data_IF_728147302945
#
_entry.id   IF_728147302945
#
_cell.length_a   1.000
_cell.length_b   1.000
_cell.length_c   1.000
_cell.angle_alpha   90.00
_cell.angle_beta   90.00
_cell.angle_gamma   90.00
#
_symmetry.space_group_name_H-M   'P 1'
#
loop_
_entity.id
_entity.type
_entity.pdbx_description
1 polymer ?
#
# COMPACT_ATOMS: atom_id res chain seq x y z
N UNK A 1 35.49 -24.76 -46.39
CA UNK A 1 34.99 -25.30 -44.47
C UNK A 1 36.61 -24.31 -44.20
N UNK A 2 35.96 -23.40 -43.52
CA UNK A 2 35.61 -23.34 -41.87
C UNK A 2 34.48 -22.30 -42.09
N UNK A 3 33.06 -22.08 -41.26
CA UNK A 3 32.79 -22.69 -39.46
C UNK A 3 32.49 -21.44 -38.96
N UNK A 4 31.40 -21.43 -39.45
CA UNK A 4 30.62 -20.35 -38.81
C UNK A 4 29.25 -20.77 -37.76
N UNK A 5 29.83 -19.87 -36.60
CA UNK A 5 29.16 -20.53 -35.20
C UNK A 5 27.58 -20.43 -34.92
N UNK A 6 27.16 -21.36 -34.43
CA UNK A 6 25.65 -21.94 -34.26
C UNK A 6 26.07 -22.54 -32.51
N UNK A 7 26.10 -21.84 -31.52
CA UNK A 7 25.69 -22.36 -30.64
C UNK A 7 26.64 -20.94 -29.28
N UNK A 8 25.40 -19.95 -28.99
CA UNK A 8 25.66 -18.92 -27.50
C UNK A 8 24.43 -18.50 -27.11
N UNK A 9 22.87 -18.77 -27.85
CA UNK A 9 21.66 -18.54 -27.36
C UNK A 9 21.34 -19.09 -26.15
N UNK A 10 22.03 -19.89 -25.17
CA UNK A 10 21.33 -20.71 -24.10
C UNK A 10 22.05 -20.04 -22.75
N UNK A 11 22.45 -19.21 -22.42
CA UNK A 11 23.58 -18.40 -21.51
C UNK A 11 22.53 -17.40 -20.79
N UNK A 12 20.83 -16.86 -20.57
CA UNK A 12 20.54 -15.79 -19.87
C UNK A 12 19.36 -16.44 -19.08
N UNK A 13 19.53 -17.56 -18.34
CA UNK A 13 18.91 -18.10 -17.35
C UNK A 13 19.01 -18.21 -15.83
N UNK A 14 20.07 -17.53 -15.55
CA UNK A 14 20.66 -16.97 -14.56
C UNK A 14 20.07 -16.47 -13.75
N UNK A 15 18.83 -16.52 -13.04
CA UNK A 15 18.20 -15.61 -11.78
C UNK A 15 18.28 -14.29 -12.38
N UNK A 16 16.27 -14.67 -12.24
CA UNK A 16 15.45 -13.43 -11.75
C UNK A 16 15.45 -13.47 -9.79
N UNK A 17 16.95 -12.77 -9.58
CA UNK A 17 16.72 -12.35 -7.97
C UNK A 17 15.51 -11.61 -7.35
N UNK A 18 14.81 -12.32 -6.51
CA UNK A 18 13.72 -10.80 -6.27
C UNK A 18 14.57 -9.46 -6.20
N UNK A 19 14.31 -8.20 -6.56
CA UNK A 19 15.21 -7.43 -6.50
C UNK A 19 14.53 -6.72 -4.64
N UNK A 20 15.53 -7.12 -3.97
CA UNK A 20 15.58 -6.41 -2.68
C UNK A 20 14.49 -5.06 -2.38
N UNK A 21 13.32 -5.01 -2.45
CA UNK A 21 12.91 -3.35 -1.95
C UNK A 21 13.62 -3.19 -1.06
N UNK A 22 13.67 -1.23 -1.33
CA UNK A 22 14.71 -0.77 -0.37
C UNK A 22 13.58 -1.00 0.73
N UNK A 23 13.87 -0.39 2.02
CA UNK A 23 13.56 -0.28 3.53
C UNK A 23 12.79 0.63 3.21
N UNK A 24 12.50 1.37 2.33
CA UNK A 24 11.58 3.02 2.76
C UNK A 24 10.50 2.54 2.41
N UNK A 25 10.49 1.27 0.87
CA UNK A 25 9.29 1.31 0.63
C UNK A 25 8.51 0.32 1.53
N UNK A 26 8.73 -0.40 2.19
CA UNK A 26 7.98 -1.31 3.50
C UNK A 26 6.75 -0.30 4.02
N UNK A 27 5.91 -0.89 3.80
CA UNK A 27 4.44 0.11 4.90
C UNK A 27 4.88 -0.63 6.26
N UNK A 28 4.21 0.37 6.94
CA UNK A 28 4.47 0.76 8.52
C UNK A 28 3.47 0.85 9.13
N UNK A 29 2.52 1.57 8.37
CA UNK A 29 1.04 1.66 8.50
C UNK A 29 0.26 1.68 7.72
N UNK A 30 -1.11 1.04 8.39
CA UNK A 30 -2.42 1.02 7.24
C UNK A 30 -4.10 1.19 7.57
N UNK A 31 -4.38 1.31 7.42
CA UNK A 31 -6.00 1.54 7.59
C UNK A 31 -6.82 1.25 5.98
N UNK A 32 -7.98 1.33 6.88
CA UNK A 32 -9.56 0.52 6.02
C UNK A 32 -10.27 1.83 6.68
N UNK A 33 -10.82 2.44 4.96
CA UNK A 33 -11.39 3.80 5.17
C UNK A 33 -12.44 2.95 4.68
N UNK A 34 -14.03 3.48 5.23
CA UNK A 34 -15.17 3.29 3.98
C UNK A 34 -15.76 4.73 3.74
N UNK A 35 -15.17 4.10 2.38
CA UNK A 35 -15.55 5.14 0.92
C UNK A 35 -17.04 4.78 0.26
N UNK A 36 -18.22 4.27 0.90
CA UNK A 36 -19.27 3.41 0.02
C UNK A 36 -19.76 4.04 -1.38
N UNK A 37 -19.70 5.99 -1.08
CA UNK A 37 -20.49 6.74 -2.06
C UNK A 37 -18.80 7.23 -3.14
N UNK A 38 -19.37 7.95 -4.53
CA UNK A 38 -18.65 8.86 -4.76
C UNK A 38 -17.95 10.22 -4.18
N UNK A 39 -19.45 10.61 -3.49
CA UNK A 39 -18.78 12.02 -3.03
C UNK A 39 -17.88 11.76 -1.59
N UNK A 40 -17.72 10.66 -0.92
CA UNK A 40 -16.98 9.91 -0.04
C UNK A 40 -15.49 10.49 -0.34
N UNK A 41 -15.35 9.41 -2.01
CA UNK A 41 -14.25 8.92 -2.33
C UNK A 41 -13.70 10.14 -2.76
N UNK A 42 -14.31 11.28 -3.53
CA UNK A 42 -13.85 12.51 -3.72
C UNK A 42 -13.58 13.75 -2.54
N UNK A 43 -13.97 13.32 -1.58
CA UNK A 43 -13.66 14.00 -0.17
C UNK A 43 -12.57 13.49 0.48
N UNK A 44 -12.15 12.11 0.22
CA UNK A 44 -10.99 11.76 0.63
C UNK A 44 -10.35 11.89 -0.42
N UNK A 45 -9.95 12.04 -1.58
CA UNK A 45 -8.87 12.74 -2.39
C UNK A 45 -8.79 13.87 -1.91
N UNK A 46 -9.79 15.03 -1.76
CA UNK A 46 -9.29 16.09 -1.72
C UNK A 46 -8.53 16.23 0.24
N UNK A 47 -9.07 15.62 0.87
CA UNK A 47 -8.37 16.10 1.85
C UNK A 47 -6.74 14.91 1.91
N UNK A 48 -6.12 13.84 0.85
CA UNK A 48 -5.05 13.66 0.55
C UNK A 48 -4.43 14.34 0.12
N UNK A 49 -5.08 15.71 -0.77
CA UNK A 49 -4.14 16.16 -1.76
C UNK A 49 -3.95 17.45 -0.76
N UNK A 50 -4.55 17.98 0.03
CA UNK A 50 -4.53 19.04 1.01
C UNK A 50 -3.62 18.99 1.85
N UNK A 51 -3.59 17.61 2.67
CA UNK A 51 -2.32 17.05 3.55
C UNK A 51 -1.33 17.42 2.92
N UNK A 52 -1.06 16.62 1.58
CA UNK A 52 0.10 16.08 0.83
C UNK A 52 0.77 17.50 0.72
N UNK A 53 -0.13 18.59 -0.33
CA UNK A 53 0.48 19.74 -0.54
C UNK A 53 0.79 20.74 0.87
N UNK A 54 0.15 20.66 2.10
CA UNK A 54 0.40 21.11 3.35
C UNK A 54 2.14 20.83 3.40
N UNK A 55 2.74 19.54 3.24
CA UNK A 55 4.18 18.81 3.54
C UNK A 55 4.57 18.72 2.35
N UNK A 56 4.61 19.91 1.11
CA UNK A 56 5.60 19.49 0.26
C UNK A 56 5.59 18.65 -1.01
N UNK A 57 4.40 17.43 -0.97
CA UNK A 57 4.05 16.31 -1.67
C UNK A 57 2.92 16.83 -2.46
N UNK A 58 2.94 15.87 -3.75
CA UNK A 58 1.68 16.17 -4.61
C UNK A 58 0.79 14.68 -4.41
N UNK A 59 -0.20 14.62 -4.54
CA UNK A 59 -1.20 13.67 -4.93
C UNK A 59 -1.49 12.92 -6.19
N UNK A 60 -1.24 11.88 -6.78
CA UNK A 60 -1.71 11.32 -7.96
C UNK A 60 -2.86 10.29 -7.54
N UNK A 61 -3.70 10.78 -8.40
CA UNK A 61 -4.99 10.01 -8.71
C UNK A 61 -5.55 9.43 -9.83
N UNK A 62 -6.12 8.19 -10.17
CA UNK A 62 -6.04 7.61 -11.51
C UNK A 62 -7.44 8.10 -11.62
N UNK A 63 -7.51 8.61 -13.15
CA UNK A 63 -8.23 8.92 -13.64
C UNK A 63 -9.62 7.88 -13.67
N UNK A 64 -10.91 8.37 -14.24
CA UNK A 64 -11.82 7.27 -14.29
C UNK A 64 -11.23 6.16 -15.48
N UNK A 65 -10.43 6.46 -16.85
CA UNK A 65 -10.52 5.74 -17.71
C UNK A 65 -9.34 4.98 -17.15
N UNK A 66 -8.29 5.45 -16.28
CA UNK A 66 -7.18 4.55 -16.01
C UNK A 66 -7.40 3.59 -15.44
N UNK A 67 -8.75 3.70 -14.06
CA UNK A 67 -9.37 2.96 -13.16
C UNK A 67 -10.19 2.11 -14.07
N UNK A 68 -10.98 2.07 -15.02
CA UNK A 68 -11.91 1.34 -16.06
C UNK A 68 -10.16 0.74 -16.83
N UNK A 69 -9.34 0.70 -16.95
CA UNK A 69 -8.32 0.26 -17.63
C UNK A 69 -7.35 -0.85 -16.94
N UNK A 70 -7.44 -0.87 -15.53
CA UNK A 70 -7.00 -1.72 -14.47
C UNK A 70 -7.77 -2.82 -13.62
N UNK A 71 -8.88 -2.53 -14.13
CA UNK A 71 -10.06 -2.63 -13.39
C UNK A 71 -10.20 -4.41 -13.60
N UNK A 72 -10.62 -5.26 -13.39
CA UNK A 72 -11.64 -6.86 -13.72
C UNK A 72 -12.28 -6.50 -13.72
N UNK A 73 -13.57 -7.01 -14.81
CA UNK A 73 -14.66 -7.05 -15.16
C UNK A 73 -15.28 -7.47 -13.35
N UNK A 74 -14.76 -8.56 -13.26
CA UNK A 74 -15.60 -9.26 -11.51
C UNK A 74 -15.16 -8.54 -10.44
N UNK A 75 -14.11 -7.29 -10.28
CA UNK A 75 -13.58 -6.44 -9.38
C UNK A 75 -13.56 -5.33 -9.62
N UNK A 76 -13.88 -4.28 -10.17
CA UNK A 76 -13.80 -3.00 -10.13
C UNK A 76 -13.07 -2.06 -9.26
N UNK A 77 -12.22 -1.35 -9.52
CA UNK A 77 -10.94 -0.54 -8.58
C UNK A 77 -12.05 0.51 -9.07
N UNK A 78 -12.28 1.35 -8.16
CA UNK A 78 -13.17 3.61 -7.94
C UNK A 78 -11.92 3.80 -7.35
N UNK A 79 -10.83 3.67 -6.30
CA UNK A 79 -10.15 4.52 -6.00
C UNK A 79 -8.72 3.66 -6.53
N UNK A 80 -7.64 4.66 -6.96
CA UNK A 80 -6.17 4.25 -7.09
C UNK A 80 -5.46 5.59 -6.74
N UNK A 81 -4.77 5.99 -5.61
CA UNK A 81 -4.59 7.51 -5.72
C UNK A 81 -2.81 7.22 -4.51
N UNK A 82 -2.06 7.74 -4.98
CA UNK A 82 -0.67 7.80 -4.44
C UNK A 82 0.04 9.18 -3.58
N UNK A 83 0.34 9.15 -2.90
CA UNK A 83 0.82 10.49 -2.19
C UNK A 83 2.42 9.89 -2.43
N UNK A 84 3.17 11.16 -3.06
CA UNK A 84 4.75 11.10 -3.90
C UNK A 84 5.29 12.12 -3.33
N UNK A 85 6.47 12.04 -3.22
CA UNK A 85 7.63 13.06 -2.70
C UNK A 85 8.84 13.53 -4.33
N UNK A 86 8.62 14.14 -4.55
CA UNK A 86 9.38 14.75 -5.72
C UNK A 86 8.46 15.54 -6.73
N UNK A 87 8.97 15.93 -7.72
CA UNK A 87 8.29 16.27 -8.96
C UNK A 87 8.30 15.19 -9.56
N UNK A 88 9.20 14.35 -10.14
CA UNK A 88 9.01 12.88 -10.92
C UNK A 88 8.55 12.01 -10.12
N UNK A 89 8.06 11.73 -8.98
CA UNK A 89 7.46 10.65 -8.55
C UNK A 89 8.62 9.81 -8.15
N UNK A 90 9.36 10.43 -7.40
CA UNK A 90 10.83 9.47 -6.92
C UNK A 90 10.18 8.59 -5.57
N UNK A 91 9.58 8.69 -4.35
CA UNK A 91 9.05 8.39 -3.27
C UNK A 91 7.67 8.07 -3.21
N UNK A 92 6.90 7.20 -3.08
CA UNK A 92 5.88 7.02 -2.55
C UNK A 92 5.84 6.75 -1.21
N UNK A 93 5.12 7.86 -0.73
CA UNK A 93 5.18 8.00 0.80
C UNK A 93 3.63 7.76 1.20
N UNK A 94 2.53 7.17 0.68
CA UNK A 94 0.77 7.06 0.88
C UNK A 94 0.84 6.44 -0.14
N UNK A 95 -0.37 5.23 -0.45
CA UNK A 95 -1.12 4.86 -1.37
C UNK A 95 -2.65 4.26 -0.67
N UNK A 96 -3.56 4.76 -1.75
CA UNK A 96 -4.74 4.30 -0.95
C UNK A 96 -5.30 3.64 -2.35
N UNK A 97 -5.75 2.32 -2.27
CA UNK A 97 -6.65 1.70 -3.32
C UNK A 97 -8.11 0.72 -2.62
N UNK A 98 -9.11 0.64 -3.42
CA UNK A 98 -9.85 -0.18 -3.20
C UNK A 98 -10.20 -1.82 -3.59
N UNK A 99 -8.98 -1.72 -4.11
CA UNK A 99 -8.91 -3.24 -4.57
C UNK A 99 -9.57 -4.61 -3.68
N UNK A 100 -10.16 -5.66 -4.34
CA UNK A 100 -10.50 -6.12 -3.31
C UNK A 100 -12.31 -6.19 -2.49
N UNK A 101 -12.03 -5.09 -2.38
CA UNK A 101 -12.86 -4.05 -1.24
C UNK A 101 -14.26 -2.94 -1.61
N UNK A 102 -15.27 -3.26 -2.61
CA UNK A 102 -15.82 -2.05 -2.89
C UNK A 102 -16.43 -1.41 -1.79
N UNK A 103 -16.32 0.11 -1.92
CA UNK A 103 -16.62 1.01 -0.90
C UNK A 103 -15.90 1.07 0.19
N UNK A 104 -14.38 0.39 0.33
CA UNK A 104 -13.42 0.13 1.00
C UNK A 104 -12.09 1.00 0.66
N UNK A 105 -11.60 1.85 1.18
CA UNK A 105 -9.97 2.04 0.62
C UNK A 105 -9.15 1.54 1.57
N UNK A 106 -8.10 0.88 1.28
CA UNK A 106 -6.92 0.51 2.14
C UNK A 106 -5.79 1.96 1.94
N UNK A 107 -5.63 2.63 2.98
CA UNK A 107 -4.85 3.46 2.86
C UNK A 107 -3.46 3.05 3.47
N UNK A 108 -2.27 2.79 2.65
CA UNK A 108 -0.91 2.54 3.44
C UNK A 108 0.02 3.61 3.21
N UNK A 109 0.55 3.76 4.61
CA UNK A 109 1.83 4.35 4.36
C UNK A 109 3.47 3.28 4.44
N UNK A 110 4.37 3.94 3.72
CA UNK A 110 5.61 3.38 3.64
C UNK A 110 6.47 4.36 4.89
N UNK A 111 7.29 3.55 5.07
CA UNK A 111 9.26 4.42 5.84
C UNK A 111 9.29 5.48 5.16
N UNK A 112 9.68 5.33 4.09
CA UNK A 112 10.04 6.73 3.12
C UNK A 112 11.53 6.53 3.64
N UNK A 113 12.64 7.40 2.83
CA UNK A 113 14.22 7.30 2.90
C UNK A 113 14.15 8.73 4.06
N UNK A 114 13.35 9.40 4.38
CA UNK A 114 13.00 10.00 5.04
C UNK A 114 12.28 10.05 6.09
N UNK A 115 12.09 9.14 7.41
CA UNK A 115 11.13 8.14 8.37
C UNK A 115 10.79 9.91 9.00
N UNK A 116 11.10 10.44 9.51
CA UNK A 116 10.65 11.35 10.21
C UNK A 116 9.54 12.20 9.69
N UNK A 117 9.87 12.68 7.97
CA UNK A 117 9.20 13.36 7.31
C UNK A 117 7.44 12.44 7.15
N UNK A 118 7.84 11.42 6.54
CA UNK A 118 6.86 10.10 6.19
C UNK A 118 5.82 9.77 7.76
N UNK A 119 6.33 9.71 9.02
CA UNK A 119 6.10 10.02 9.95
C UNK A 119 4.93 11.33 10.28
N UNK A 120 5.50 12.29 9.64
CA UNK A 120 4.76 13.30 10.81
C UNK A 120 3.56 13.53 9.25
N UNK A 121 3.46 13.12 7.97
CA UNK A 121 2.42 13.23 7.03
C UNK A 121 1.57 11.99 7.57
N UNK A 122 1.96 10.54 7.72
CA UNK A 122 0.94 9.81 8.16
C UNK A 122 0.55 10.62 9.73
N UNK A 123 1.28 10.36 10.64
CA UNK A 123 0.25 11.42 11.91
C UNK A 123 -0.59 12.52 11.39
N UNK A 124 -0.78 13.55 10.61
CA UNK A 124 -1.27 14.48 10.43
C UNK A 124 -2.54 13.99 9.43
N UNK A 125 -2.39 13.25 8.16
CA UNK A 125 -3.29 12.07 7.53
C UNK A 125 -4.13 11.07 8.32
N UNK A 126 -3.74 10.42 9.33
CA UNK A 126 -4.45 9.31 10.54
C UNK A 126 -5.52 10.25 10.86
N UNK A 127 -4.78 11.65 11.77
CA UNK A 127 -5.52 12.20 12.68
C UNK A 127 -6.76 13.27 11.58
N UNK A 128 -6.33 13.69 10.76
CA UNK A 128 -7.55 13.80 9.78
C UNK A 128 -9.02 12.83 9.35
N UNK A 129 -8.28 11.81 9.28
CA UNK A 129 -9.00 10.73 8.57
C UNK A 129 -10.24 10.26 9.70
N UNK A 130 -9.37 10.13 10.73
CA UNK A 130 -9.73 9.52 12.07
C UNK A 130 -11.21 10.78 12.62
N UNK A 131 -10.99 11.68 12.02
CA UNK A 131 -12.20 12.88 12.46
C UNK A 131 -13.10 12.87 11.51
N UNK A 132 -13.10 12.79 10.24
CA UNK A 132 -14.11 12.60 8.90
C UNK A 132 -14.95 11.21 8.88
N UNK A 133 -13.63 10.18 9.33
CA UNK A 133 -14.38 9.06 8.99
C UNK A 133 -13.89 8.12 10.35
N UNK A 134 -14.80 7.96 11.50
CA UNK A 134 -14.65 7.81 12.74
C UNK A 134 -14.44 6.13 12.94
N UNK A 135 -15.48 5.47 11.84
CA UNK A 135 -15.02 4.20 11.36
C UNK A 135 -13.90 3.40 10.83
N UNK A 136 -13.17 3.95 10.63
CA UNK A 136 -11.95 4.13 9.97
C UNK A 136 -11.10 3.18 10.66
N UNK A 137 -10.58 2.10 10.46
CA UNK A 137 -10.13 0.89 11.10
C UNK A 137 -8.76 0.74 10.38
N UNK A 138 -7.69 0.23 11.76
CA UNK A 138 -6.28 0.07 11.61
C UNK A 138 -6.09 -1.15 10.76
N UNK A 139 -5.60 -1.16 9.82
CA UNK A 139 -5.41 -2.81 9.27
C UNK A 139 -3.62 -3.11 9.96
N UNK A 140 -3.71 -4.64 10.22
CA UNK A 140 -2.42 -5.11 10.83
C UNK A 140 -1.69 -5.19 9.81
N UNK A 141 -0.39 -5.15 10.10
CA UNK A 141 1.18 -5.29 9.13
C UNK A 141 2.13 -5.97 9.77
N UNK A 142 2.31 -7.00 8.72
CA UNK A 142 3.48 -7.77 9.12
C UNK A 142 4.76 -7.44 9.11
N UNK A 143 6.22 -8.10 9.47
CA UNK A 143 7.38 -7.37 9.54
C UNK A 143 7.83 -6.60 8.53
N UNK A 144 7.24 -7.31 7.44
CA UNK A 144 8.07 -6.99 6.06
C UNK A 144 7.09 -6.24 5.46
N UNK A 145 5.80 -5.39 5.92
CA UNK A 145 5.23 -4.26 5.38
C UNK A 145 4.14 -4.82 4.06
N UNK A 146 4.09 -6.00 4.85
CA UNK A 146 2.60 -7.24 4.02
C UNK A 146 1.37 -6.79 4.91
N UNK A 147 -0.06 -6.49 4.24
CA UNK A 147 -1.17 -6.47 4.66
C UNK A 147 -1.69 -8.14 4.53
N UNK A 148 -2.47 -8.92 5.51
CA UNK A 148 -3.12 -10.03 5.45
C UNK A 148 -3.99 -9.79 4.75
N UNK A 149 -4.68 -11.29 4.19
CA UNK A 149 -5.40 -11.20 3.30
C UNK A 149 -6.30 -10.44 3.57
N UNK A 150 -7.98 -10.00 3.24
CA UNK A 150 -8.70 -10.05 3.42
C UNK A 150 -9.74 -11.33 4.11
N UNK A 151 -9.66 -11.93 3.75
CA UNK A 151 -10.12 -13.50 4.48
C UNK A 151 -9.48 -14.02 5.76
N UNK A 152 -8.19 -13.18 5.89
CA UNK A 152 -7.59 -13.64 7.20
C UNK A 152 -7.90 -12.93 8.38
N UNK A 153 -8.48 -11.40 7.56
CA UNK A 153 -9.11 -10.93 8.43
C UNK A 153 -10.28 -10.79 9.22
N UNK A 154 -10.23 -10.18 10.71
CA UNK A 154 -11.70 -9.54 11.64
C UNK A 154 -11.51 -8.58 12.45
N UNK A 155 -12.77 -7.64 11.98
CA UNK A 155 -12.92 -7.27 12.20
C UNK A 155 -13.18 -6.77 13.60
N UNK A 156 -12.41 -5.79 14.43
CA UNK A 156 -12.65 -5.87 16.14
C UNK A 156 -13.67 -4.64 16.36
N UNK A 157 -13.29 -4.30 17.55
CA UNK A 157 -13.66 -2.76 18.04
C UNK A 157 -12.48 -1.83 18.20
N UNK A 158 -11.11 -2.45 18.16
CA UNK A 158 -9.82 -1.88 18.01
C UNK A 158 -9.44 -1.59 16.70
N UNK A 159 -10.12 -2.64 15.47
CA UNK A 159 -9.54 -1.96 14.40
C UNK A 159 -9.79 -3.86 14.06
N UNK A 160 -8.58 -3.76 12.75
CA UNK A 160 -8.47 -5.61 12.27
C UNK A 160 -7.63 -6.22 13.33
N UNK A 161 -7.53 -7.75 12.97
CA UNK A 161 -6.74 -8.25 13.47
C UNK A 161 -6.60 -9.49 13.00
N UNK A 162 -5.46 -10.23 12.50
CA UNK A 162 -5.11 -11.77 11.86
C UNK A 162 -6.61 -12.63 12.73
N UNK A 163 -7.20 -13.46 12.02
CA UNK A 163 -7.73 -14.51 12.67
C UNK A 163 -6.85 -15.70 13.10
N UNK A 164 -7.48 -15.97 14.31
CA UNK A 164 -6.34 -17.38 14.54
C UNK A 164 -5.94 -18.36 13.47
N UNK A 165 -6.55 -18.98 12.85
CA UNK A 165 -6.53 -19.82 12.15
C UNK A 165 -5.71 -19.62 10.98
N UNK A 166 -5.21 -18.28 10.68
CA UNK A 166 -4.26 -17.72 9.38
C UNK A 166 -2.96 -17.41 10.12
N UNK A 167 -2.81 -17.70 11.56
CA UNK A 167 -1.47 -17.29 11.92
C UNK A 167 -0.71 -18.19 11.44
N UNK A 168 -0.28 -19.46 11.10
CA UNK A 168 0.88 -20.17 10.56
C UNK A 168 1.13 -19.42 9.35
N UNK A 169 0.45 -19.19 8.24
CA UNK A 169 0.60 -18.29 7.00
C UNK A 169 1.35 -17.45 6.96
N UNK A 170 1.25 -16.68 8.34
CA UNK A 170 2.04 -15.08 8.56
C UNK A 170 3.28 -15.51 9.64
N UNK A 171 3.38 -16.55 10.46
CA UNK A 171 4.38 -16.98 11.30
C UNK A 171 5.55 -16.79 10.87
N UNK A 172 6.49 -16.90 9.77
CA UNK A 172 7.71 -16.95 9.26
C UNK A 172 7.57 -14.52 8.94
N UNK A 173 6.42 -14.33 9.13
CA UNK A 173 6.56 -12.35 9.46
C UNK A 173 6.35 -12.16 10.83
N UNK A 174 6.40 -13.38 12.23
CA UNK A 174 6.55 -12.63 13.61
C UNK A 174 7.92 -13.21 14.18
N UNK A 175 8.73 -13.73 13.36
CA UNK A 175 10.15 -14.13 14.04
C UNK A 175 10.89 -13.30 13.80
N UNK A 176 11.07 -12.31 13.45
CA UNK A 176 11.77 -11.34 13.09
C UNK A 176 11.88 -10.04 14.18
N UNK A 177 10.70 -9.96 15.19
CA UNK A 177 10.56 -9.31 15.90
C UNK A 177 11.21 -9.60 17.31
N UNK A 178 11.42 -10.40 18.07
CA UNK A 178 11.80 -10.98 19.26
C UNK A 178 13.01 -12.20 19.40
N UNK A 179 14.05 -11.89 20.43
CA UNK A 179 15.02 -12.84 20.55
C UNK A 179 16.00 -13.08 20.01
N UNK A 180 17.12 -12.34 20.09
CA UNK A 180 18.36 -12.68 20.94
C UNK A 180 19.23 -12.82 22.41
N UNK A 181 19.31 -14.11 22.08
CA UNK A 181 19.93 -13.95 23.42
C UNK A 181 21.26 -13.75 23.76
#
# INVERSE_FOLDING_TARGET
>A
MPGTLVAACLAATAACRPVEQPASMRAVEAWDIPLATRQQRARFLDLLDEVARGQGYHLDAASDAELEAISLPSSPIRLNASIWRGEDDEEIMANALDMVHPGHAWLTFTLGEEPARSTRLRRLLVARIRREWPDAARLPISVHGTIPLPDDLELTPSGYRLKQAAEPKYADDRHAAGEGP
#
